data_IF_111026809298
#
_entry.id   IF_111026809298
#
_cell.length_a   1.000
_cell.length_b   1.000
_cell.length_c   1.000
_cell.angle_alpha   90.00
_cell.angle_beta   90.00
_cell.angle_gamma   90.00
#
_symmetry.space_group_name_H-M   'P 1'
#
loop_
_entity.id
_entity.type
_entity.pdbx_description
1 polymer ?
#
# COMPACT_ATOMS: atom_id res chain seq x y z
N UNK A 1 28.37 -28.45 -19.55
CA UNK A 1 27.86 -27.63 -18.27
C UNK A 1 27.67 -25.96 -18.85
N UNK A 2 28.82 -25.19 -19.73
CA UNK A 2 28.76 -24.80 -20.19
C UNK A 2 27.73 -23.91 -20.79
N UNK A 3 26.69 -24.52 -21.78
CA UNK A 3 25.97 -24.15 -22.15
C UNK A 3 24.19 -24.05 -21.59
N UNK A 4 24.28 -25.09 -20.44
CA UNK A 4 23.00 -25.35 -19.11
C UNK A 4 23.33 -23.85 -18.65
N UNK A 5 24.63 -23.37 -18.24
CA UNK A 5 24.86 -22.39 -17.12
C UNK A 5 24.10 -20.91 -18.06
N UNK A 6 24.70 -21.16 -19.35
CA UNK A 6 24.52 -19.63 -20.24
C UNK A 6 22.86 -19.76 -20.55
N UNK A 7 22.18 -21.05 -20.95
CA UNK A 7 20.97 -20.75 -21.17
C UNK A 7 20.06 -20.25 -19.91
N UNK A 8 20.36 -20.92 -18.68
CA UNK A 8 19.86 -20.44 -17.89
C UNK A 8 19.80 -18.72 -17.32
N UNK A 9 21.15 -18.40 -17.49
CA UNK A 9 21.46 -17.13 -17.27
C UNK A 9 21.15 -16.00 -18.57
N UNK A 10 20.47 -16.67 -19.55
CA UNK A 10 19.46 -15.84 -20.23
C UNK A 10 18.22 -15.44 -20.34
N UNK A 11 17.62 -17.34 -19.49
CA UNK A 11 16.57 -17.31 -19.17
C UNK A 11 16.19 -16.33 -17.86
N UNK A 12 16.60 -16.69 -17.27
CA UNK A 12 16.65 -15.87 -15.29
C UNK A 12 17.13 -14.30 -16.09
N UNK A 13 17.78 -13.51 -16.69
CA UNK A 13 18.31 -12.43 -17.10
C UNK A 13 16.78 -11.44 -17.55
N UNK A 14 16.39 -12.25 -18.15
CA UNK A 14 14.72 -12.00 -19.29
C UNK A 14 13.94 -12.00 -18.25
N UNK A 15 13.51 -12.72 -17.26
CA UNK A 15 12.56 -12.76 -16.01
C UNK A 15 12.92 -11.71 -15.14
N UNK A 16 13.82 -11.34 -14.95
CA UNK A 16 14.47 -9.97 -13.94
C UNK A 16 14.03 -9.17 -14.55
N UNK A 17 14.65 -8.37 -16.03
CA UNK A 17 14.06 -7.51 -16.84
C UNK A 17 13.02 -7.35 -16.83
N UNK A 18 11.88 -8.17 -16.87
CA UNK A 18 10.41 -8.50 -16.70
C UNK A 18 9.91 -7.75 -15.48
N UNK A 19 10.20 -8.54 -14.50
CA UNK A 19 10.15 -8.00 -13.35
C UNK A 19 10.55 -6.73 -12.58
N UNK A 20 11.87 -6.18 -13.06
CA UNK A 20 12.24 -4.72 -13.07
C UNK A 20 11.16 -4.05 -13.84
N UNK A 21 10.50 -3.91 -15.03
CA UNK A 21 9.47 -3.15 -15.36
C UNK A 21 8.76 -3.35 -15.07
N UNK A 22 8.04 -4.28 -14.26
CA UNK A 22 6.68 -3.93 -13.23
C UNK A 22 6.69 -3.37 -12.20
N UNK A 23 8.45 -3.32 -11.34
CA UNK A 23 8.56 -2.72 -10.25
C UNK A 23 8.61 -1.24 -10.51
N UNK A 24 8.62 -1.23 -11.65
CA UNK A 24 8.78 0.61 -12.09
C UNK A 24 7.43 1.01 -12.73
N UNK A 25 7.02 0.39 -13.29
CA UNK A 25 5.46 0.37 -13.46
C UNK A 25 4.44 0.74 -12.34
N UNK A 26 4.86 -0.30 -10.86
CA UNK A 26 4.28 -0.02 -9.70
C UNK A 26 4.75 1.44 -8.86
N UNK A 27 6.14 1.73 -8.90
CA UNK A 27 6.65 2.74 -8.85
C UNK A 27 5.80 3.90 -9.09
N UNK A 28 6.09 3.96 -10.33
CA UNK A 28 4.63 5.42 -11.18
C UNK A 28 3.22 5.31 -10.65
N UNK A 29 2.56 4.37 -10.59
CA UNK A 29 1.27 4.42 -10.04
C UNK A 29 1.19 4.94 -8.86
N UNK A 30 2.18 3.94 -7.85
CA UNK A 30 2.47 4.26 -6.17
C UNK A 30 2.76 5.82 -5.83
N UNK A 31 3.70 6.56 -6.57
CA UNK A 31 3.94 7.77 -6.79
C UNK A 31 2.23 8.66 -7.10
N UNK A 32 1.58 8.28 -8.11
CA UNK A 32 0.31 8.60 -8.40
C UNK A 32 -0.81 8.75 -7.40
N UNK A 33 -0.52 7.75 -6.69
CA UNK A 33 -1.61 7.08 -5.91
C UNK A 33 -1.40 8.60 -4.72
N UNK A 34 0.23 8.45 -4.01
CA UNK A 34 0.39 9.78 -3.17
C UNK A 34 0.06 11.12 -3.83
N UNK A 35 0.49 11.73 -4.54
CA UNK A 35 -0.21 12.81 -5.20
C UNK A 35 -2.05 12.66 -5.11
N UNK A 36 -2.50 11.61 -5.82
CA UNK A 36 -4.09 11.61 -5.23
C UNK A 36 -4.66 11.82 -3.98
N UNK A 37 -3.79 11.15 -3.12
CA UNK A 37 -4.80 11.03 -1.30
C UNK A 37 -4.40 12.40 -1.00
N UNK A 38 -2.54 13.12 -1.35
CA UNK A 38 -2.39 14.16 -1.01
C UNK A 38 -3.25 15.86 -1.45
N UNK A 39 -3.85 15.85 -2.56
CA UNK A 39 -5.02 16.73 -3.15
C UNK A 39 -6.32 16.54 -2.84
N UNK A 40 -6.32 15.60 -2.42
CA UNK A 40 -8.03 14.72 -2.24
C UNK A 40 -8.70 14.51 -3.42
N UNK A 41 -8.19 13.92 -4.58
CA UNK A 41 -8.49 13.59 -5.90
C UNK A 41 -8.74 12.33 -5.79
N UNK A 42 -10.43 11.62 -5.02
CA UNK A 42 -10.69 10.47 -5.01
C UNK A 42 -11.21 9.43 -5.84
N UNK A 43 -11.45 10.31 -7.10
CA UNK A 43 -12.77 10.01 -8.05
C UNK A 43 -12.18 8.96 -8.77
N UNK A 44 -10.60 8.84 -8.68
CA UNK A 44 -9.73 8.16 -9.76
C UNK A 44 -9.06 6.84 -8.43
N UNK A 45 -8.74 6.95 -7.69
CA UNK A 45 -8.00 5.86 -6.66
C UNK A 45 -8.77 4.51 -6.87
N UNK A 46 -10.20 4.50 -6.85
CA UNK A 46 -10.65 2.51 -6.94
C UNK A 46 -9.99 2.03 -8.14
N UNK A 47 -9.90 2.82 -9.34
CA UNK A 47 -9.29 2.52 -10.68
C UNK A 47 -7.72 2.03 -10.30
N UNK A 48 -6.89 3.23 -10.17
CA UNK A 48 -5.80 3.03 -9.45
C UNK A 48 -5.24 2.41 -8.23
N UNK A 49 -5.99 1.74 -7.55
CA UNK A 49 -6.05 0.39 -6.57
C UNK A 49 -5.86 -0.67 -7.73
N UNK A 50 -6.78 -0.70 -8.78
CA UNK A 50 -7.14 -2.21 -9.17
C UNK A 50 -5.78 -2.09 -10.22
N UNK A 51 -5.45 -1.15 -10.71
CA UNK A 51 -3.75 -1.10 -11.48
C UNK A 51 -2.81 -1.76 -10.66
N UNK A 52 -2.50 -1.45 -9.23
CA UNK A 52 -1.69 -1.26 -8.41
C UNK A 52 -2.18 -3.23 -8.13
N UNK A 53 -3.21 -3.56 -7.42
CA UNK A 53 -3.22 -4.97 -7.84
C UNK A 53 -2.75 -6.01 -8.66
N UNK A 54 -2.82 -5.43 -9.75
CA UNK A 54 -2.72 -6.06 -11.01
C UNK A 54 -1.16 -6.15 -11.22
N UNK A 55 -0.54 -5.09 -10.95
CA UNK A 55 0.74 -5.09 -10.88
C UNK A 55 1.35 -6.17 -9.63
N UNK A 56 0.99 -6.47 -8.38
CA UNK A 56 1.16 -6.88 -7.82
C UNK A 56 1.10 -8.68 -7.92
N UNK A 57 -0.22 -8.72 -8.34
CA UNK A 57 -0.32 -10.23 -9.12
C UNK A 57 0.89 -10.14 -10.58
N UNK A 58 1.44 -9.84 -11.37
CA UNK A 58 2.55 -10.02 -12.13
C UNK A 58 3.40 -9.84 -11.62
N UNK A 59 3.74 -9.35 -10.35
CA UNK A 59 5.39 -8.97 -9.38
C UNK A 59 5.29 -10.88 -8.99
N UNK A 60 4.36 -11.34 -8.60
CA UNK A 60 4.19 -12.39 -7.45
C UNK A 60 4.20 -13.77 -8.78
N UNK A 61 3.67 -13.66 -9.68
CA UNK A 61 4.04 -14.27 -11.32
C UNK A 61 5.76 -14.59 -11.58
N UNK A 62 6.26 -13.58 -11.53
CA UNK A 62 7.26 -13.71 -11.85
C UNK A 62 8.27 -14.27 -10.88
N UNK A 63 8.56 -13.67 -9.51
CA UNK A 63 8.68 -14.90 -8.32
C UNK A 63 8.38 -15.87 -8.11
N UNK A 64 7.39 -16.32 -8.80
CA UNK A 64 7.16 -17.68 -9.01
C UNK A 64 7.80 -18.37 -10.19
N UNK A 65 7.92 -17.85 -11.26
CA UNK A 65 8.59 -18.00 -12.44
C UNK A 65 10.09 -18.35 -11.48
N UNK A 66 10.95 -17.33 -11.16
CA UNK A 66 12.19 -17.43 -10.93
C UNK A 66 12.40 -18.44 -9.49
N UNK A 67 11.07 -18.69 -8.36
CA UNK A 67 11.21 -19.81 -7.71
C UNK A 67 11.39 -21.23 -8.53
N UNK A 68 10.67 -21.69 -9.48
CA UNK A 68 10.79 -22.93 -10.56
C UNK A 68 11.87 -22.90 -11.10
N UNK A 69 12.87 -21.88 -11.37
CA UNK A 69 14.03 -22.25 -11.80
C UNK A 69 15.35 -22.51 -10.82
N UNK A 70 15.37 -21.40 -10.06
CA UNK A 70 15.37 -21.75 -8.95
C UNK A 70 15.31 -23.63 -8.04
N UNK A 71 14.29 -24.23 -8.30
CA UNK A 71 13.90 -25.66 -8.03
C UNK A 71 14.16 -26.73 -8.82
N UNK A 72 14.06 -26.66 -9.80
CA UNK A 72 14.52 -26.92 -11.29
C UNK A 72 15.87 -27.67 -10.98
N UNK A 73 17.10 -26.71 -10.90
CA UNK A 73 18.35 -26.43 -10.76
C UNK A 73 19.50 -25.44 -9.69
N UNK A 74 19.20 -26.08 -8.88
CA UNK A 74 19.71 -25.53 -7.61
C UNK A 74 20.94 -24.65 -8.06
N UNK A 75 21.82 -25.44 -8.19
CA UNK A 75 23.14 -25.48 -8.16
C UNK A 75 23.81 -24.74 -9.22
N UNK A 76 23.09 -24.86 -10.32
CA UNK A 76 23.62 -23.89 -11.67
C UNK A 76 22.75 -22.79 -11.53
N UNK A 77 21.61 -22.56 -10.42
CA UNK A 77 20.88 -21.09 -10.27
C UNK A 77 21.77 -20.59 -9.51
N UNK A 78 22.35 -20.92 -8.23
CA UNK A 78 23.23 -20.12 -7.70
C UNK A 78 24.21 -19.55 -8.38
N UNK A 79 25.13 -20.72 -9.22
CA UNK A 79 26.02 -19.74 -9.96
C UNK A 79 25.68 -18.65 -11.25
N UNK A 80 24.56 -18.87 -11.71
CA UNK A 80 23.60 -17.70 -12.72
C UNK A 80 24.01 -16.81 -11.99
N UNK A 81 23.03 -16.74 -10.68
CA UNK A 81 22.72 -15.67 -9.44
C UNK A 81 23.92 -14.81 -8.95
N UNK A 82 25.02 -15.57 -9.29
CA UNK A 82 26.58 -14.60 -8.82
C UNK A 82 27.13 -14.35 -9.83
N UNK A 83 26.67 -14.11 -11.10
CA UNK A 83 27.12 -13.93 -12.25
C UNK A 83 26.80 -11.62 -12.43
N UNK A 84 27.42 -11.18 -12.81
CA UNK A 84 27.75 -9.95 -12.66
C UNK A 84 26.53 -9.03 -13.05
N UNK A 85 26.26 -9.47 -13.90
CA UNK A 85 24.64 -8.91 -15.18
C UNK A 85 23.26 -9.26 -14.23
N UNK A 86 23.24 -10.39 -13.51
CA UNK A 86 22.56 -11.23 -12.85
C UNK A 86 22.08 -10.14 -11.12
N UNK A 87 23.67 -9.89 -10.97
CA UNK A 87 23.61 -8.78 -9.55
C UNK A 87 23.14 -7.75 -9.68
N UNK A 88 23.45 -6.68 -11.17
CA UNK A 88 23.52 -5.50 -11.35
C UNK A 88 21.97 -5.41 -11.59
N UNK A 89 21.12 -6.46 -12.03
CA UNK A 89 19.40 -6.18 -12.46
C UNK A 89 19.31 -6.52 -10.69
N UNK A 90 19.19 -7.35 -10.15
CA UNK A 90 18.78 -8.07 -8.63
C UNK A 90 19.14 -6.17 -8.22
N UNK A 91 20.18 -5.94 -8.12
CA UNK A 91 20.83 -4.56 -7.10
C UNK A 91 19.31 -3.45 -7.52
N UNK A 92 19.05 -3.20 -8.84
CA UNK A 92 18.48 -2.16 -9.19
C UNK A 92 16.67 -2.69 -9.30
N UNK A 93 16.13 -3.62 -8.87
CA UNK A 93 14.75 -4.38 -8.28
C UNK A 93 15.19 -3.85 -6.72
N UNK A 94 16.36 -4.06 -6.25
CA UNK A 94 16.20 -3.90 -4.67
C UNK A 94 16.01 -2.74 -4.51
N UNK A 95 16.57 -1.57 -5.30
CA UNK A 95 16.77 -0.19 -5.22
C UNK A 95 15.21 0.42 -5.42
N UNK A 96 14.68 -0.37 -6.34
CA UNK A 96 12.90 -0.32 -6.70
C UNK A 96 12.53 -0.28 -5.73
N UNK A 97 12.10 -1.79 -4.75
CA UNK A 97 11.08 -2.02 -3.95
C UNK A 97 11.46 -0.88 -3.14
N UNK A 98 12.52 -0.57 -2.40
CA UNK A 98 12.10 0.24 -1.13
C UNK A 98 12.31 1.62 -1.43
N UNK A 99 12.29 2.20 -3.11
CA UNK A 99 11.50 3.42 -3.10
C UNK A 99 9.79 3.01 -2.86
N UNK A 100 9.87 1.87 -3.64
CA UNK A 100 8.46 1.69 -3.91
C UNK A 100 7.74 1.13 -1.76
N UNK A 101 8.10 1.04 -1.44
CA UNK A 101 7.64 0.83 0.26
C UNK A 101 7.84 2.00 0.81
N UNK A 102 8.81 3.05 0.67
CA UNK A 102 8.55 4.61 0.90
C UNK A 102 7.19 5.15 0.26
N UNK A 103 6.98 5.25 -1.10
CA UNK A 103 5.72 5.90 -0.92
C UNK A 103 4.82 5.17 -0.24
N UNK A 104 4.51 3.99 -0.33
CA UNK A 104 3.42 3.74 0.41
C UNK A 104 3.57 3.93 1.82
N UNK A 105 4.55 3.83 2.83
CA UNK A 105 4.68 4.63 3.89
C UNK A 105 4.25 6.24 3.84
N UNK A 106 4.79 6.58 3.11
CA UNK A 106 4.38 8.15 2.83
C UNK A 106 2.66 8.71 2.77
N UNK A 107 2.05 7.63 1.76
CA UNK A 107 0.80 7.33 1.79
C UNK A 107 0.25 7.30 3.09
N UNK A 108 0.43 5.54 3.72
CA UNK A 108 -0.21 5.44 5.32
C UNK A 108 0.09 7.12 6.34
N UNK A 109 1.06 7.59 6.53
CA UNK A 109 1.60 8.51 6.93
C UNK A 109 -0.08 9.49 6.90
N UNK A 110 -0.11 9.96 5.17
CA UNK A 110 -1.23 11.16 4.75
C UNK A 110 -2.38 10.73 5.32
N UNK A 111 -3.04 9.16 5.03
CA UNK A 111 -3.92 8.58 5.46
C UNK A 111 -4.29 8.82 6.97
N UNK A 112 -3.42 8.37 7.46
CA UNK A 112 -3.27 8.15 8.90
C UNK A 112 -3.64 10.02 9.66
N UNK A 113 -3.27 10.92 9.10
CA UNK A 113 -3.72 12.26 9.52
C UNK A 113 -4.38 12.29 9.23
N UNK A 114 -5.25 12.30 8.06
CA UNK A 114 -6.85 12.71 7.83
C UNK A 114 -7.35 11.76 9.02
N UNK A 115 -7.50 10.45 8.86
CA UNK A 115 -8.37 9.49 10.07
C UNK A 115 -7.93 10.07 11.30
N UNK A 116 -7.44 10.55 11.59
CA UNK A 116 -6.99 11.57 13.20
C UNK A 116 -7.80 12.21 13.41
N UNK A 117 -7.81 13.70 12.13
CA UNK A 117 -8.42 14.43 11.97
C UNK A 117 -9.97 14.77 12.06
N UNK A 118 -10.67 13.63 11.29
CA UNK A 118 -12.13 13.00 11.29
C UNK A 118 -11.84 12.57 12.68
N UNK A 119 -11.72 11.42 13.64
CA UNK A 119 -11.70 11.32 14.66
C UNK A 119 -12.35 12.37 15.32
N UNK A 120 -11.29 13.13 15.23
CA UNK A 120 -11.25 14.41 16.65
C UNK A 120 -12.59 15.82 16.36
N UNK A 121 -12.70 15.53 15.14
CA UNK A 121 -14.08 16.24 14.43
C UNK A 121 -15.06 15.41 14.86
N UNK A 122 -15.28 13.88 14.91
CA UNK A 122 -16.39 13.37 15.30
C UNK A 122 -16.43 13.31 17.08
N UNK A 123 -15.09 13.69 17.80
CA UNK A 123 -15.36 13.21 19.08
C UNK A 123 -15.57 15.10 19.65
N UNK A 124 -15.18 15.66 19.27
CA UNK A 124 -15.84 17.24 18.92
C UNK A 124 -17.49 17.13 18.79
N UNK A 125 -18.20 16.55 18.16
CA UNK A 125 -19.59 16.58 17.38
C UNK A 125 -20.24 15.81 18.78
N UNK A 126 -19.58 14.67 19.51
CA UNK A 126 -20.19 14.27 20.19
C UNK A 126 -20.27 14.83 22.02
N UNK A 127 -19.30 16.03 21.58
CA UNK A 127 -19.08 16.67 22.85
C UNK A 127 -20.44 17.72 23.25
N UNK A 128 -20.32 18.36 21.63
CA UNK A 128 -21.88 18.91 21.20
C UNK A 128 -22.96 18.26 21.45
N UNK A 129 -23.37 17.14 21.72
CA UNK A 129 -24.39 16.31 22.49
C UNK A 129 -25.32 16.80 23.62
N UNK A 130 -23.92 16.96 24.59
CA UNK A 130 -24.53 18.06 25.59
C UNK A 130 -25.67 19.06 25.51
N UNK A 131 -25.03 19.92 24.15
CA UNK A 131 -26.30 20.77 24.21
C UNK A 131 -27.51 20.06 23.92
N UNK A 132 -28.27 19.12 23.41
CA UNK A 132 -29.38 17.98 23.77
C UNK A 132 -29.74 17.68 24.95
N UNK A 133 -28.55 18.10 26.34
CA UNK A 133 -28.85 18.02 27.53
C UNK A 133 -29.82 19.23 27.83
N UNK A 134 -29.54 19.99 27.37
CA UNK A 134 -30.06 21.76 27.96
C UNK A 134 -31.44 21.86 27.10
N UNK A 135 -32.17 20.68 26.48
CA UNK A 135 -33.51 21.01 26.22
C UNK A 135 -34.26 19.70 26.68
N UNK A 136 -33.39 19.47 28.34
CA UNK A 136 -34.19 18.23 29.23
C UNK A 136 -34.73 18.88 30.54
N UNK A 137 -33.66 20.05 30.81
CA UNK A 137 -33.64 20.30 32.02
C UNK A 137 -34.95 21.56 32.05
N UNK A 138 -35.85 21.89 31.63
CA UNK A 138 -36.92 23.06 31.70
C UNK A 138 -38.40 22.28 31.31
N UNK A 139 -38.59 21.37 32.43
CA UNK A 139 -40.13 21.12 32.98
C UNK A 139 -39.68 20.83 34.47
N UNK A 140 -39.73 22.65 35.03
CA UNK A 140 -40.47 22.29 36.37
C UNK A 140 -41.70 22.10 36.35
N UNK A 141 -42.09 20.78 36.78
CA UNK A 141 -43.03 20.13 37.44
C UNK A 141 -43.36 21.22 38.53
N UNK A 142 -45.01 20.91 38.54
CA UNK A 142 -46.05 22.66 39.26
C UNK A 142 -46.32 21.43 40.44
N UNK A 143 -45.44 21.67 41.33
CA UNK A 143 -46.13 21.03 42.95
C UNK A 143 -46.96 22.22 43.22
N UNK A 144 -48.02 22.05 42.95
CA UNK A 144 -49.47 21.78 44.08
C UNK A 144 -48.84 22.18 44.95
N UNK A 145 -49.09 23.30 45.89
CA UNK A 145 -49.32 23.43 47.32
C UNK A 145 -50.28 23.29 48.29
N UNK A 146 -50.88 22.46 48.51
CA UNK A 146 -52.15 22.06 49.53
C UNK A 146 -52.09 23.11 50.38
N UNK A 147 -52.75 24.03 50.44
CA UNK A 147 -53.44 24.69 51.48
C UNK A 147 -53.85 24.49 52.49
N UNK A 148 -54.02 23.60 53.57
CA UNK A 148 -54.50 23.60 54.74
C UNK A 148 -53.61 23.99 55.89
N UNK A 149 -53.64 25.09 56.48
CA UNK A 149 -54.07 25.50 57.98
C UNK A 149 -54.43 27.09 58.01
#
# INVERSE_FOLDING_TARGET
MNDNLNQLERELIFILKEEYSFYQSLFIMLDKQKDLLKYNKEDHLLELFAEIERSYKRIKKSEDKISTLKNKNPNIFRLAAALPEVKKIVNSIVTLVKKNVRLVQESEEYMNKKYQRIKSEIGGLKNSEKILQYMRDNEPSPQFVDGKQ
#
